data_IF_572075629953
#
_entry.id   IF_572075629953
#
_cell.length_a   1.000
_cell.length_b   1.000
_cell.length_c   1.000
_cell.angle_alpha   90.00
_cell.angle_beta   90.00
_cell.angle_gamma   90.00
#
_symmetry.space_group_name_H-M   'P 1'
#
loop_
_entity.id
_entity.type
_entity.pdbx_description
1 polymer ?
#
# COMPACT_ATOMS: atom_id res chain seq x y z
N UNK A 1 6.24 -16.48 9.99
CA UNK A 1 5.58 -15.41 10.43
C UNK A 1 6.15 -14.64 11.69
N UNK A 2 5.97 -15.42 13.12
CA UNK A 2 5.93 -14.56 14.26
C UNK A 2 7.47 -14.71 14.78
N UNK A 3 8.56 -15.52 13.92
CA UNK A 3 10.01 -15.90 14.00
C UNK A 3 9.95 -14.68 13.38
N UNK A 4 10.25 -14.72 11.80
CA UNK A 4 10.55 -13.43 11.14
C UNK A 4 10.79 -11.84 11.89
N UNK A 5 8.94 -11.77 11.60
CA UNK A 5 9.24 -10.69 12.56
C UNK A 5 10.03 -10.40 14.10
N UNK A 6 10.13 -11.38 14.73
CA UNK A 6 11.02 -11.07 15.88
C UNK A 6 12.28 -10.87 15.13
N UNK A 7 12.83 -11.30 14.46
CA UNK A 7 14.09 -11.07 13.92
C UNK A 7 14.39 -10.02 13.51
N UNK A 8 13.41 -9.28 12.37
CA UNK A 8 13.59 -7.65 12.23
C UNK A 8 13.52 -6.76 13.17
N UNK A 9 12.41 -6.83 14.37
CA UNK A 9 12.85 -6.26 15.60
C UNK A 9 14.01 -6.55 16.07
N UNK A 10 14.91 -7.41 16.19
CA UNK A 10 15.98 -7.74 16.68
C UNK A 10 16.87 -7.14 15.66
N UNK A 11 17.16 -7.18 14.92
CA UNK A 11 18.54 -7.14 14.02
C UNK A 11 18.55 -5.62 14.20
N UNK A 12 18.08 -4.18 14.35
CA UNK A 12 18.53 -2.65 14.04
C UNK A 12 18.51 -2.20 13.02
N UNK A 13 18.63 -3.21 11.71
CA UNK A 13 19.22 -3.02 10.17
C UNK A 13 18.17 -3.37 9.08
N UNK A 14 17.62 -2.27 8.49
CA UNK A 14 16.45 -2.48 7.70
C UNK A 14 16.67 -3.04 6.53
N UNK A 15 16.68 -4.72 6.71
CA UNK A 15 17.11 -5.42 5.41
C UNK A 15 15.73 -4.99 4.50
N UNK A 16 16.11 -4.61 3.31
CA UNK A 16 14.99 -4.88 2.58
C UNK A 16 14.34 -6.02 1.76
N UNK A 17 14.41 -7.24 1.67
CA UNK A 17 14.33 -8.59 1.50
C UNK A 17 13.57 -8.73 2.86
N UNK A 18 13.87 -8.45 3.96
CA UNK A 18 12.92 -9.51 4.86
C UNK A 18 11.93 -9.03 5.27
N UNK A 19 11.51 -6.96 4.44
CA UNK A 19 9.99 -6.94 4.65
C UNK A 19 9.46 -7.38 3.79
N UNK A 20 9.44 -7.87 2.56
CA UNK A 20 8.88 -8.46 1.37
C UNK A 20 8.58 -9.85 2.08
N UNK A 21 9.30 -10.90 2.49
CA UNK A 21 8.86 -11.97 3.29
C UNK A 21 7.61 -11.71 3.63
N UNK A 22 8.05 -11.13 5.16
CA UNK A 22 7.40 -11.22 6.03
C UNK A 22 6.46 -10.48 6.00
N UNK A 23 6.26 -9.27 5.43
CA UNK A 23 4.76 -8.66 5.07
C UNK A 23 4.00 -9.01 3.70
N UNK A 24 4.53 -9.47 2.84
CA UNK A 24 4.20 -9.82 1.40
C UNK A 24 3.59 -11.11 1.29
N UNK A 25 4.83 -12.01 1.31
CA UNK A 25 4.71 -13.96 0.78
C UNK A 25 4.10 -14.31 1.76
N UNK A 26 4.64 -14.51 3.21
CA UNK A 26 4.10 -15.33 4.14
C UNK A 26 2.25 -14.82 4.35
N UNK A 27 1.67 -13.72 4.49
CA UNK A 27 0.48 -13.23 4.49
C UNK A 27 0.12 -14.55 3.44
N UNK A 28 0.50 -13.85 2.18
CA UNK A 28 -0.49 -14.27 1.12
C UNK A 28 -0.45 -15.39 0.67
N UNK A 29 0.33 -16.31 0.89
CA UNK A 29 0.44 -18.00 1.22
C UNK A 29 -0.84 -18.03 2.07
N UNK A 30 -0.91 -17.48 3.39
CA UNK A 30 -2.15 -17.84 4.42
C UNK A 30 -3.34 -17.97 4.26
N UNK A 31 -3.66 -16.36 3.56
CA UNK A 31 -5.24 -15.99 2.65
C UNK A 31 -5.49 -17.12 1.84
N UNK A 32 -4.25 -17.83 0.99
CA UNK A 32 -4.89 -18.54 -0.15
C UNK A 32 -4.82 -19.51 0.06
N UNK A 33 -4.40 -19.97 1.75
CA UNK A 33 -4.85 -21.65 2.60
C UNK A 33 -5.65 -21.37 3.16
N UNK A 34 -6.16 -20.32 4.13
CA UNK A 34 -7.81 -20.20 4.00
C UNK A 34 -8.62 -19.82 3.09
N UNK A 35 -8.34 -19.56 2.15
CA UNK A 35 -9.68 -19.36 1.13
C UNK A 35 -10.10 -20.96 -0.07
N UNK A 36 -8.60 -21.71 0.22
CA UNK A 36 -8.97 -23.15 -0.42
C UNK A 36 -9.75 -24.00 1.00
N UNK A 37 -9.15 -24.04 1.74
CA UNK A 37 -10.18 -24.05 3.25
C UNK A 37 -11.57 -24.16 2.81
N UNK A 38 -12.31 -22.53 2.84
CA UNK A 38 -13.21 -22.38 2.94
C UNK A 38 -13.79 -22.84 1.78
N UNK A 39 -13.31 -22.82 0.65
CA UNK A 39 -13.77 -23.23 -0.82
C UNK A 39 -13.80 -25.15 -0.95
N UNK A 40 -13.23 -26.26 -0.56
CA UNK A 40 -13.08 -26.89 -0.16
C UNK A 40 -14.31 -27.27 1.22
N UNK A 41 -14.99 -26.39 1.56
CA UNK A 41 -15.79 -26.67 3.41
C UNK A 41 -17.07 -26.45 2.16
N UNK A 42 -17.33 -25.85 1.12
CA UNK A 42 -18.55 -24.74 0.60
C UNK A 42 -18.62 -26.35 -0.65
N UNK A 43 -17.47 -26.63 -1.64
CA UNK A 43 -17.55 -27.89 -2.22
C UNK A 43 -18.23 -28.79 -2.03
N UNK A 44 -17.43 -29.44 -1.08
CA UNK A 44 -17.97 -31.00 -0.31
C UNK A 44 -19.28 -30.83 0.70
N UNK A 45 -19.73 -29.81 0.96
CA UNK A 45 -20.77 -29.27 1.75
C UNK A 45 -22.30 -29.53 0.48
N UNK A 46 -21.78 -28.81 -0.67
CA UNK A 46 -22.86 -29.04 -2.08
C UNK A 46 -22.70 -29.99 -2.61
N UNK A 47 -21.50 -31.21 -2.54
CA UNK A 47 -21.69 -32.31 -3.07
C UNK A 47 -22.01 -33.34 -2.19
N UNK A 48 -21.73 -33.49 -0.89
CA UNK A 48 -22.89 -34.46 0.49
C UNK A 48 -24.19 -34.15 0.12
N UNK A 49 -25.05 -32.28 0.03
CA UNK A 49 -26.33 -32.39 0.05
C UNK A 49 -26.61 -32.81 -1.04
N UNK A 50 -25.85 -32.68 -2.41
CA UNK A 50 -26.88 -33.90 -3.49
C UNK A 50 -26.97 -35.26 -3.45
N UNK A 51 -26.18 -35.88 -2.45
CA UNK A 51 -26.50 -37.56 -2.08
C UNK A 51 -27.31 -37.61 -1.24
N UNK A 52 -27.44 -36.56 -0.11
CA UNK A 52 -28.31 -37.17 0.66
C UNK A 52 -28.83 -36.02 1.19
N UNK A 53 -30.20 -35.28 0.80
CA UNK A 53 -30.31 -33.90 1.19
C UNK A 53 -30.80 -34.03 2.78
N UNK A 54 -31.84 -35.16 3.03
CA UNK A 54 -32.88 -35.32 4.10
C UNK A 54 -31.79 -35.59 5.08
N UNK A 55 -30.04 -35.57 5.14
CA UNK A 55 -29.76 -36.40 6.60
C UNK A 55 -28.54 -34.53 6.95
N UNK A 56 -28.83 -33.67 6.26
CA UNK A 56 -27.79 -32.44 6.62
C UNK A 56 -28.62 -31.49 6.77
N UNK A 57 -28.94 -30.54 7.13
CA UNK A 57 -29.72 -29.66 7.96
C UNK A 57 -29.15 -28.15 6.98
N UNK A 58 -30.43 -27.54 6.62
CA UNK A 58 -29.88 -26.33 5.98
C UNK A 58 -29.15 -25.29 6.47
N UNK A 59 -29.47 -25.16 8.22
CA UNK A 59 -28.37 -24.52 8.78
C UNK A 59 -28.00 -25.06 9.88
N UNK A 60 -26.62 -24.98 10.42
CA UNK A 60 -26.10 -25.38 11.76
C UNK A 60 -26.80 -25.18 12.79
N UNK A 61 -27.08 -26.35 13.99
CA UNK A 61 -27.62 -25.99 14.93
C UNK A 61 -26.58 -25.22 16.25
N UNK A 62 -26.77 -24.33 16.85
CA UNK A 62 -25.90 -23.65 17.64
C UNK A 62 -26.66 -24.22 18.80
N UNK A 63 -26.14 -24.81 20.35
CA UNK A 63 -26.60 -25.29 21.36
C UNK A 63 -25.38 -25.24 22.52
N UNK A 64 -24.91 -24.16 22.85
CA UNK A 64 -24.29 -23.39 23.89
C UNK A 64 -24.58 -24.10 25.13
N UNK A 65 -25.28 -25.06 25.90
CA UNK A 65 -25.34 -25.42 26.84
C UNK A 65 -24.91 -26.72 26.51
N UNK A 66 -24.58 -27.47 25.18
CA UNK A 66 -23.21 -28.52 24.92
C UNK A 66 -21.85 -28.16 25.28
N UNK A 67 -21.35 -28.33 26.27
CA UNK A 67 -19.85 -27.83 26.53
C UNK A 67 -18.67 -27.96 25.38
N UNK A 68 -19.01 -28.96 24.63
CA UNK A 68 -18.29 -29.43 22.79
C UNK A 68 -18.90 -27.90 22.47
N UNK A 69 -19.70 -27.73 21.94
CA UNK A 69 -20.00 -26.84 21.09
C UNK A 69 -19.89 -25.20 21.70
N UNK A 70 -19.87 -24.70 22.95
CA UNK A 70 -19.19 -23.68 23.60
C UNK A 70 -17.81 -23.71 23.81
N UNK A 71 -17.27 -24.99 23.98
CA UNK A 71 -15.42 -24.60 23.73
C UNK A 71 -15.13 -24.56 22.09
N UNK A 72 -15.42 -24.84 21.29
CA UNK A 72 -15.37 -25.03 19.62
C UNK A 72 -16.03 -23.51 19.46
N UNK A 73 -17.43 -22.64 20.14
CA UNK A 73 -17.33 -21.19 19.71
C UNK A 73 -16.26 -20.53 20.53
N UNK A 74 -15.76 -20.62 21.42
CA UNK A 74 -15.02 -20.08 21.94
C UNK A 74 -13.11 -19.64 21.69
N UNK A 75 -12.96 -21.12 21.24
CA UNK A 75 -11.75 -21.05 19.95
C UNK A 75 -12.17 -20.76 19.21
N UNK A 76 -13.09 -20.37 18.09
CA UNK A 76 -13.72 -19.94 17.24
C UNK A 76 -13.22 -18.07 17.35
N UNK A 77 -13.65 -18.03 18.65
CA UNK A 77 -14.06 -16.44 18.43
C UNK A 77 -12.59 -15.85 18.78
N UNK A 78 -11.89 -16.62 19.89
CA UNK A 78 -11.03 -16.14 20.17
C UNK A 78 -9.35 -16.15 19.24
N UNK A 79 -9.81 -17.18 18.29
CA UNK A 79 -8.85 -18.07 17.06
C UNK A 79 -8.79 -16.63 16.23
N UNK A 80 -10.44 -16.63 15.62
CA UNK A 80 -11.13 -15.21 14.66
C UNK A 80 -10.46 -13.70 15.39
N UNK A 81 -10.50 -13.25 16.82
CA UNK A 81 -9.97 -12.03 17.08
C UNK A 81 -8.64 -12.04 16.73
N UNK A 82 -7.74 -13.40 16.82
CA UNK A 82 -6.42 -12.93 17.02
C UNK A 82 -5.88 -12.85 15.37
N UNK A 83 -6.58 -13.74 15.08
CA UNK A 83 -6.31 -13.73 13.00
C UNK A 83 -6.65 -12.33 12.74
N UNK A 84 -7.96 -11.74 13.00
CA UNK A 84 -8.02 -9.90 12.81
C UNK A 84 -7.31 -9.31 12.74
N UNK A 85 -7.04 -9.54 14.24
CA UNK A 85 -5.55 -8.61 14.92
C UNK A 85 -4.58 -8.69 14.20
N UNK A 86 -4.12 -9.57 14.01
CA UNK A 86 -2.91 -10.07 13.70
C UNK A 86 -2.74 -9.58 11.90
N UNK A 87 -3.83 -9.80 11.28
CA UNK A 87 -4.26 -9.46 9.85
C UNK A 87 -4.30 -8.12 9.56
N UNK A 88 -4.53 -7.01 10.32
CA UNK A 88 -4.74 -6.09 10.36
C UNK A 88 -3.21 -5.17 10.74
N UNK A 89 -2.63 -5.69 11.79
CA UNK A 89 -1.08 -5.41 12.19
C UNK A 89 -0.91 -5.54 11.23
N UNK A 90 -0.24 -6.77 10.02
CA UNK A 90 0.57 -6.75 8.96
C UNK A 90 0.09 -6.23 7.79
N UNK A 91 -1.14 -5.96 7.79
CA UNK A 91 -1.38 -4.90 6.80
C UNK A 91 -1.01 -3.47 6.98
N UNK A 92 -1.04 -3.31 8.36
CA UNK A 92 -0.50 -1.86 8.86
C UNK A 92 0.64 -1.84 8.25
N UNK A 93 1.97 -2.82 8.51
CA UNK A 93 3.67 -3.23 8.10
C UNK A 93 3.42 -3.25 6.78
N UNK A 94 2.80 -4.08 5.68
CA UNK A 94 2.46 -3.50 4.67
C UNK A 94 2.53 -2.55 3.85
N UNK A 95 1.35 -1.64 4.31
CA UNK A 95 1.41 -0.52 3.59
C UNK A 95 2.88 0.54 4.29
N UNK A 96 2.95 0.90 5.14
CA UNK A 96 4.45 1.26 6.09
C UNK A 96 5.51 1.08 5.32
N UNK A 97 5.77 -0.27 5.12
CA UNK A 97 7.00 -0.80 4.44
C UNK A 97 6.90 -0.30 2.87
N UNK A 98 5.61 -0.66 2.41
CA UNK A 98 5.50 -0.14 0.84
C UNK A 98 5.07 1.07 0.48
N UNK A 99 5.78 2.02 1.29
CA UNK A 99 5.64 3.30 1.14
C UNK A 99 6.56 4.06 1.62
N UNK A 100 7.84 3.17 2.10
CA UNK A 100 9.38 4.19 2.84
C UNK A 100 10.32 4.01 1.20
N UNK A 101 11.20 4.82 2.22
CA UNK A 101 12.04 5.13 0.57
C UNK A 101 13.40 3.97 0.18
N UNK A 102 13.26 3.14 1.44
CA UNK A 102 14.20 1.79 1.20
C UNK A 102 13.31 0.77 -0.04
N UNK A 103 11.95 0.60 0.09
CA UNK A 103 10.87 -0.05 -0.81
C UNK A 103 11.23 0.69 -2.09
N UNK A 104 11.51 1.84 -2.52
CA UNK A 104 11.30 2.69 -3.61
C UNK A 104 12.36 2.47 -4.40
N UNK A 105 13.91 2.99 -3.36
CA UNK A 105 14.87 2.84 -4.01
C UNK A 105 15.84 2.29 -4.18
N UNK A 106 15.90 1.19 -3.36
CA UNK A 106 16.64 0.09 -2.57
C UNK A 106 16.08 -1.57 -3.22
N UNK A 107 14.66 -1.82 -3.02
CA UNK A 107 14.11 -2.67 -3.37
C UNK A 107 14.68 -3.21 -5.04
N UNK A 108 14.63 -2.40 -5.79
CA UNK A 108 14.50 -2.44 -7.00
C UNK A 108 15.72 -2.22 -7.82
N UNK A 109 16.87 -2.53 -8.41
CA UNK A 109 17.92 -2.15 -9.04
C UNK A 109 18.05 -1.14 -9.98
N UNK A 110 16.41 -1.20 -10.92
CA UNK A 110 16.59 -0.31 -11.96
C UNK A 110 16.20 1.36 -11.23
N UNK A 111 15.98 1.20 -10.00
CA UNK A 111 15.57 2.45 -9.48
C UNK A 111 17.18 2.90 -8.72
N UNK A 112 18.31 2.72 -8.89
CA UNK A 112 18.90 3.12 -8.57
C UNK A 112 19.23 4.83 -9.18
N UNK A 113 19.32 4.82 -10.26
CA UNK A 113 19.32 6.63 -10.68
C UNK A 113 18.38 7.76 -9.65
N UNK A 114 17.26 6.73 -9.12
CA UNK A 114 16.23 8.12 -9.16
C UNK A 114 16.54 8.26 -7.50
N UNK A 115 16.96 6.55 -6.98
CA UNK A 115 17.46 6.88 -5.78
C UNK A 115 18.35 7.77 -5.64
N UNK A 116 19.46 7.76 -6.68
CA UNK A 116 20.62 8.81 -6.04
C UNK A 116 20.30 10.02 -6.09
N UNK A 117 19.77 10.57 -7.11
CA UNK A 117 18.98 11.79 -7.49
C UNK A 117 18.21 12.15 -6.11
N UNK A 118 17.10 11.33 -5.61
CA UNK A 118 16.47 11.61 -4.15
C UNK A 118 17.38 12.34 -3.22
N UNK A 119 18.99 11.58 -3.36
CA UNK A 119 19.82 11.37 -2.22
C UNK A 119 20.47 12.95 -2.41
N UNK A 120 20.21 13.05 -3.59
CA UNK A 120 20.97 14.63 -4.14
C UNK A 120 20.30 16.01 -3.76
N UNK A 121 19.23 16.00 -3.75
CA UNK A 121 17.97 16.87 -3.70
C UNK A 121 17.68 17.30 -2.24
N UNK A 122 17.05 18.56 -2.72
CA UNK A 122 16.33 18.88 -1.49
C UNK A 122 15.44 18.08 -0.83
N UNK A 123 14.35 17.30 -1.32
CA UNK A 123 13.74 16.33 -0.83
C UNK A 123 14.15 15.41 -0.13
N UNK A 124 15.48 14.98 0.15
CA UNK A 124 16.39 13.78 0.56
C UNK A 124 15.76 13.39 1.78
N UNK A 125 14.84 14.26 2.67
CA UNK A 125 13.99 13.53 3.79
C UNK A 125 12.39 13.54 4.20
N UNK A 126 12.08 13.88 2.71
CA UNK A 126 10.26 13.23 2.62
C UNK A 126 10.41 11.98 2.19
N UNK A 127 9.14 10.93 2.40
CA UNK A 127 9.06 10.22 1.59
C UNK A 127 8.85 10.17 0.03
N UNK A 128 9.58 9.06 -0.63
CA UNK A 128 8.79 9.24 -2.26
C UNK A 128 7.12 9.26 -2.54
N UNK A 129 6.59 8.46 -1.71
CA UNK A 129 4.64 8.84 -1.76
C UNK A 129 4.41 10.24 -1.17
N UNK A 130 5.05 10.70 -0.84
CA UNK A 130 4.70 12.04 -0.38
C UNK A 130 4.17 13.13 -1.94
N UNK A 131 5.20 12.62 -2.78
CA UNK A 131 5.33 13.49 -4.11
C UNK A 131 4.33 12.42 -5.36
N UNK A 132 4.91 10.40 -5.10
CA UNK A 132 4.24 9.90 -5.83
C UNK A 132 3.44 9.20 -5.99
N UNK A 133 3.06 9.24 -4.66
CA UNK A 133 1.44 8.51 -4.47
C UNK A 133 0.62 9.26 -4.18
N UNK A 134 0.89 10.63 -3.20
CA UNK A 134 0.32 11.80 -2.32
C UNK A 134 -1.17 11.26 -1.42
N UNK A 135 -2.23 11.92 -0.86
CA UNK A 135 -3.07 11.76 -0.23
C UNK A 135 -4.18 11.41 -1.01
N UNK A 136 -4.86 10.37 -0.69
CA UNK A 136 -6.87 10.52 -1.22
C UNK A 136 -6.27 8.85 -1.65
N UNK A 137 -7.87 8.30 -1.25
CA UNK A 137 -7.33 6.64 -1.97
C UNK A 137 -7.91 6.25 -3.16
N UNK A 138 -7.81 7.47 -4.68
CA UNK A 138 -7.90 7.29 -5.81
C UNK A 138 -6.38 6.97 -6.02
N UNK A 139 -5.39 8.28 -5.90
CA UNK A 139 -4.07 8.29 -5.82
C UNK A 139 -3.77 6.87 -5.43
N UNK A 140 -4.07 7.03 -4.11
CA UNK A 140 -3.11 5.33 -3.72
C UNK A 140 -3.26 3.83 -4.06
N UNK A 141 -4.73 3.68 -4.78
CA UNK A 141 -5.08 3.02 -5.73
C UNK A 141 -4.63 2.70 -7.34
N UNK A 142 -4.23 4.25 -7.57
CA UNK A 142 -3.70 4.17 -8.87
C UNK A 142 -2.09 4.01 -9.66
N UNK A 143 -1.47 4.65 -7.99
CA UNK A 143 0.09 4.34 -7.86
C UNK A 143 0.09 2.82 -7.01
N UNK A 144 -0.72 1.97 -6.25
CA UNK A 144 -0.57 0.72 -6.42
C UNK A 144 -0.44 -0.19 -7.68
N UNK A 145 -1.94 -0.14 -8.66
CA UNK A 145 -2.11 -0.76 -9.90
C UNK A 145 -0.91 -0.34 -11.08
N UNK A 146 -0.03 0.38 -10.79
CA UNK A 146 1.26 1.25 -11.63
C UNK A 146 1.80 0.82 -11.12
N UNK A 147 2.31 0.06 -9.85
CA UNK A 147 3.42 -0.62 -9.23
C UNK A 147 3.10 -2.07 -9.65
N UNK A 148 2.21 -2.67 -10.07
CA UNK A 148 2.11 -3.67 -10.06
C UNK A 148 2.11 -4.36 -11.54
N UNK A 149 1.85 -2.78 -12.54
CA UNK A 149 2.56 -3.00 -13.95
C UNK A 149 3.81 -2.47 -14.19
N UNK A 150 4.53 -1.94 -13.71
CA UNK A 150 6.26 -2.12 -12.85
C UNK A 150 6.91 -2.92 -12.60
N UNK A 151 6.48 -3.63 -11.38
CA UNK A 151 6.75 -5.10 -11.69
C UNK A 151 6.61 -6.11 -12.39
N UNK A 152 5.16 -5.93 -13.42
CA UNK A 152 5.31 -6.98 -14.62
C UNK A 152 6.28 -6.53 -15.60
N UNK A 153 6.68 -5.10 -15.84
CA UNK A 153 8.01 -4.83 -17.10
C UNK A 153 9.38 -4.75 -16.53
N UNK A 154 9.34 -4.97 -15.37
CA UNK A 154 10.73 -5.25 -14.67
C UNK A 154 10.69 -6.59 -14.78
N UNK A 155 9.93 -7.49 -14.28
CA UNK A 155 10.22 -8.78 -14.42
C UNK A 155 10.18 -9.38 -15.86
N UNK A 156 9.77 -9.28 -16.69
CA UNK A 156 9.34 -9.51 -18.06
C UNK A 156 10.41 -8.94 -19.19
N UNK A 157 11.40 -7.84 -18.28
CA UNK A 157 11.92 -6.57 -19.47
C UNK A 157 11.53 -5.63 -20.33
N UNK A 158 10.15 -5.72 -20.03
CA UNK A 158 9.23 -5.08 -21.18
C UNK A 158 9.19 -3.73 -21.59
N UNK A 159 9.82 -2.81 -20.00
CA UNK A 159 10.36 -1.85 -20.32
C UNK A 159 11.51 -0.93 -21.29
N UNK A 160 11.16 0.07 -21.71
CA UNK A 160 11.42 1.10 -22.77
C UNK A 160 13.30 1.38 -21.89
N UNK A 161 14.08 1.86 -22.88
CA UNK A 161 15.41 2.14 -22.50
C UNK A 161 16.14 3.29 -23.33
N UNK A 162 16.28 4.72 -22.86
CA UNK A 162 15.94 5.09 -21.12
C UNK A 162 14.78 5.40 -21.04
N UNK A 163 14.38 5.04 -19.81
CA UNK A 163 13.00 4.97 -19.35
C UNK A 163 12.22 6.11 -19.20
N UNK A 164 11.50 6.55 -20.17
CA UNK A 164 11.02 8.28 -19.91
C UNK A 164 10.15 8.80 -18.77
N UNK A 165 10.51 10.18 -18.59
CA UNK A 165 9.97 10.95 -17.54
C UNK A 165 8.27 10.74 -17.66
N UNK A 166 7.79 10.31 -16.77
CA UNK A 166 6.08 10.06 -16.63
C UNK A 166 5.44 11.65 -16.28
N UNK A 167 5.66 12.25 -17.69
CA UNK A 167 4.71 13.41 -17.86
C UNK A 167 3.65 13.95 -17.61
N UNK A 168 3.02 12.72 -18.68
CA UNK A 168 1.22 12.63 -18.97
C UNK A 168 0.48 12.41 -17.76
N UNK A 169 1.25 11.70 -16.34
CA UNK A 169 0.13 11.69 -15.32
C UNK A 169 0.50 12.19 -13.60
N UNK A 170 1.37 13.30 -13.81
CA UNK A 170 1.56 13.66 -13.00
C UNK A 170 0.13 14.34 -11.99
N UNK A 171 0.28 14.21 -10.84
CA UNK A 171 -0.47 14.74 -10.16
C UNK A 171 -0.19 16.25 -9.85
N UNK A 172 -1.46 16.91 -9.99
CA UNK A 172 -1.63 18.43 -9.59
C UNK A 172 -0.55 19.39 -9.11
N UNK A 173 0.46 20.22 -8.88
CA UNK A 173 1.41 20.47 -8.36
C UNK A 173 0.84 21.03 -7.28
N UNK A 174 -0.19 21.68 -6.82
CA UNK A 174 -1.07 22.50 -5.61
C UNK A 174 -0.95 21.32 -4.74
N UNK A 175 -1.44 20.01 -5.48
CA UNK A 175 -1.78 18.59 -4.59
C UNK A 175 -0.32 18.05 -3.89
N UNK A 176 0.47 18.23 -4.63
CA UNK A 176 2.02 17.45 -4.14
C UNK A 176 3.17 18.63 -3.58
N UNK A 177 3.37 20.02 -4.15
CA UNK A 177 4.32 20.77 -3.79
C UNK A 177 3.62 21.74 -2.75
N UNK A 178 2.08 21.73 -3.23
CA UNK A 178 1.22 22.57 -2.43
C UNK A 178 1.22 22.29 -1.13
N UNK A 179 0.83 21.13 -0.61
CA UNK A 179 1.10 20.67 0.48
C UNK A 179 2.57 21.58 1.59
N UNK A 180 3.65 21.52 1.40
CA UNK A 180 4.70 21.89 1.88
C UNK A 180 4.93 23.30 1.29
N UNK A 181 4.78 23.99 -0.37
CA UNK A 181 5.18 25.20 -0.26
C UNK A 181 3.88 26.17 -0.77
N UNK A 182 3.49 27.02 -0.01
CA UNK A 182 2.66 27.95 -0.20
C UNK A 182 2.74 28.40 -1.06
N UNK A 183 2.52 28.53 -2.45
CA UNK A 183 2.83 29.40 -3.73
C UNK A 183 2.33 31.12 -3.28
N UNK A 184 1.29 31.01 -2.84
CA UNK A 184 0.61 32.57 -2.80
C UNK A 184 1.38 33.29 -1.50
N UNK A 185 2.42 32.51 -0.84
CA UNK A 185 3.01 33.17 0.09
C UNK A 185 4.95 32.95 0.14
N UNK A 186 5.04 33.60 -1.36
CA UNK A 186 6.63 33.16 -1.47
C UNK A 186 7.28 34.60 -0.31
N UNK A 187 8.44 33.68 0.35
CA UNK A 187 9.42 34.66 1.19
C UNK A 187 10.38 34.80 0.30
N UNK A 188 10.81 35.95 0.72
CA UNK A 188 12.36 36.59 -0.41
C UNK A 188 11.65 37.51 -0.94
N UNK A 189 12.90 38.04 -2.05
CA UNK A 189 13.19 38.96 -3.07
C UNK A 189 12.19 39.10 -4.19
N UNK A 190 10.69 39.86 -3.36
CA UNK A 190 9.36 39.27 -5.27
C UNK A 190 9.79 41.08 -5.95
N UNK A 191 9.99 40.75 -6.97
CA UNK A 191 9.68 41.61 -7.78
C UNK A 191 8.22 42.50 -8.07
N UNK A 192 8.38 43.54 -7.53
CA UNK A 192 7.13 44.67 -7.43
C UNK A 192 7.35 45.39 -8.76
N UNK A 193 6.31 45.37 -9.54
CA UNK A 193 6.39 46.28 -10.27
C UNK A 193 5.50 47.27 -9.66
N UNK A 194 5.72 48.82 -9.84
CA UNK A 194 5.47 50.16 -9.76
C UNK A 194 4.80 50.40 -10.93
N UNK A 195 3.94 50.72 -12.01
CA UNK A 195 3.53 51.02 -13.11
C UNK A 195 2.83 52.33 -12.44
N UNK A 196 3.46 53.57 -13.09
CA UNK A 196 3.00 55.08 -12.42
C UNK A 196 2.86 55.51 -13.76
N UNK A 197 1.36 56.12 -13.83
CA UNK A 197 0.83 56.39 -15.07
C UNK A 197 1.05 58.53 -14.21
N UNK A 198 1.47 58.96 -16.02
CA UNK A 198 1.24 60.53 -16.14
C UNK A 198 0.07 60.60 -16.40
N UNK A 199 -0.27 61.90 -15.78
CA UNK A 199 -1.67 63.03 -15.41
C UNK A 199 -2.00 63.19 -17.19
N UNK A 200 -2.49 62.01 -17.36
CA UNK A 200 -3.25 62.19 -19.02
C UNK A 200 -4.43 61.12 -19.08
N UNK A 201 -5.87 62.14 -19.35
CA UNK A 201 -7.01 62.41 -19.71
C UNK A 201 -7.45 60.43 -20.51
N UNK A 202 -6.56 60.48 -21.28
CA UNK A 202 -6.32 59.28 -22.58
C UNK A 202 -6.00 57.86 -21.94
N UNK A 203 -5.56 57.58 -20.88
CA UNK A 203 -4.74 56.54 -20.41
C UNK A 203 -5.54 55.53 -19.51
N UNK A 204 -5.90 55.00 -20.14
CA UNK A 204 -6.86 53.63 -19.92
C UNK A 204 -6.65 52.31 -20.02
N UNK A 205 -6.74 51.43 -20.13
CA UNK A 205 -6.63 49.74 -20.16
C UNK A 205 -7.38 49.11 -21.59
#
# INVERSE_FOLDING_TARGET
>A
IVFLFMLEISSGHEQPYLGIFTFIIFPSVLIFGLFLIIAGMIIERRRRRRRAPTVIKPFPVLDLNNARQRRTLLVLLVSGFLFLFMSAFGTYRVYEFSESVVFCGQTCHVMNPEFTAYNASPHAKIRCVECHVGGGADYYVKAKLNGVHQLYAVTFHTYQKPIPTPVENLRPANETCGACHWSEKFYGEQLRVFNHYGYDEKNSL
#
